data_IF_857048750454
#
_entry.id   IF_857048750454
#
_cell.length_a   1.000
_cell.length_b   1.000
_cell.length_c   1.000
_cell.angle_alpha   90.00
_cell.angle_beta   90.00
_cell.angle_gamma   90.00
#
_symmetry.space_group_name_H-M   'P 1'
#
loop_
_entity.id
_entity.type
_entity.pdbx_description
1 polymer ?
#
# COMPACT_ATOMS: atom_id res chain seq x y z
N UNK A 1 -9.64 -13.92 19.81
CA UNK A 1 -9.20 -13.95 19.50
C UNK A 1 -9.08 -15.55 18.34
N UNK A 2 -8.32 -16.27 19.15
CA UNK A 2 -8.30 -18.35 18.40
C UNK A 2 -9.41 -18.67 17.48
N UNK A 3 -10.49 -18.35 18.75
CA UNK A 3 -12.17 -19.17 18.15
C UNK A 3 -12.50 -18.68 16.94
N UNK A 4 -12.28 -16.89 16.93
CA UNK A 4 -12.73 -16.08 15.93
C UNK A 4 -11.96 -16.26 14.45
N UNK A 5 -11.05 -16.93 14.68
CA UNK A 5 -10.05 -17.11 13.27
C UNK A 5 -10.36 -18.38 12.84
N UNK A 6 -10.53 -19.81 14.10
CA UNK A 6 -11.36 -20.95 13.61
C UNK A 6 -12.75 -20.87 12.21
N UNK A 7 -12.89 -19.62 12.74
CA UNK A 7 -14.50 -19.60 11.57
C UNK A 7 -13.84 -19.08 10.40
N UNK A 8 -13.26 -17.90 10.20
CA UNK A 8 -12.50 -17.48 8.72
C UNK A 8 -11.51 -18.49 8.57
N UNK A 9 -10.99 -19.69 9.07
CA UNK A 9 -10.25 -20.69 7.87
C UNK A 9 -11.09 -22.14 7.86
N UNK A 10 -12.01 -22.25 9.09
CA UNK A 10 -12.64 -23.87 8.61
C UNK A 10 -14.60 -23.75 8.36
N UNK A 11 -14.97 -22.14 7.89
CA UNK A 11 -16.32 -22.20 7.78
C UNK A 11 -17.57 -22.83 8.19
N UNK A 12 -16.84 -23.30 10.32
CA UNK A 12 -18.32 -23.80 11.08
C UNK A 12 -18.83 -22.70 12.04
N UNK A 13 -19.67 -21.97 11.75
CA UNK A 13 -20.46 -21.16 12.88
C UNK A 13 -20.24 -21.50 14.18
N UNK A 14 -19.82 -20.29 14.93
CA UNK A 14 -19.40 -20.45 16.50
C UNK A 14 -20.85 -20.62 17.32
N UNK A 15 -21.33 -21.70 17.99
CA UNK A 15 -22.43 -21.97 18.57
C UNK A 15 -22.76 -20.57 19.48
N UNK A 16 -23.93 -20.05 19.96
CA UNK A 16 -24.30 -18.62 20.31
C UNK A 16 -23.63 -18.56 21.79
N UNK A 17 -24.11 -19.85 22.85
CA UNK A 17 -23.23 -19.68 23.99
C UNK A 17 -21.75 -19.32 24.12
N UNK A 18 -20.84 -19.80 22.94
CA UNK A 18 -19.33 -19.45 23.09
C UNK A 18 -19.18 -18.02 22.37
N UNK A 19 -20.35 -17.52 21.71
CA UNK A 19 -19.67 -16.04 21.30
C UNK A 19 -20.45 -15.17 22.55
N UNK A 20 -20.80 -15.23 23.36
CA UNK A 20 -21.62 -14.81 24.70
C UNK A 20 -20.59 -14.86 25.68
N UNK A 21 -19.84 -15.84 25.57
CA UNK A 21 -18.70 -15.91 26.22
C UNK A 21 -17.30 -15.58 26.11
N UNK A 22 -16.91 -15.54 24.77
CA UNK A 22 -16.05 -14.18 24.15
C UNK A 22 -16.18 -13.21 24.38
N UNK A 23 -17.36 -12.47 24.32
CA UNK A 23 -17.72 -10.69 24.49
C UNK A 23 -17.38 -10.79 26.17
N UNK A 24 -17.85 -11.82 26.86
CA UNK A 24 -17.90 -11.43 28.91
C UNK A 24 -16.51 -11.40 28.75
N UNK A 25 -15.70 -12.42 28.41
CA UNK A 25 -13.90 -11.99 28.27
C UNK A 25 -13.58 -11.54 27.37
N UNK A 26 -13.79 -10.79 26.77
CA UNK A 26 -13.40 -9.63 25.62
C UNK A 26 -12.27 -8.95 26.28
N UNK A 27 -12.36 -8.59 27.34
CA UNK A 27 -11.43 -7.48 28.28
C UNK A 27 -10.37 -7.95 28.55
N UNK A 28 -9.89 -9.89 28.82
CA UNK A 28 -8.91 -10.58 29.03
C UNK A 28 -7.96 -10.20 27.80
N UNK A 29 -8.21 -9.82 26.55
CA UNK A 29 -7.36 -9.81 25.55
C UNK A 29 -6.60 -8.55 26.10
N UNK A 30 -6.44 -7.78 26.92
CA UNK A 30 -5.32 -6.74 27.26
C UNK A 30 -4.19 -7.61 27.98
N UNK A 31 -4.47 -8.78 28.20
CA UNK A 31 -3.15 -9.59 28.97
C UNK A 31 -2.41 -10.72 27.89
N UNK A 32 -3.59 -10.58 26.50
CA UNK A 32 -2.82 -11.32 25.80
C UNK A 32 -1.70 -10.38 25.02
N UNK A 33 -0.61 -10.80 24.46
CA UNK A 33 0.48 -10.17 23.95
C UNK A 33 -0.14 -9.72 22.61
N UNK A 34 0.20 -8.59 22.01
CA UNK A 34 -0.13 -7.82 20.92
C UNK A 34 0.20 -8.76 19.52
N UNK A 35 1.73 -9.46 19.52
CA UNK A 35 2.07 -10.46 18.73
C UNK A 35 1.13 -11.53 18.02
N UNK A 36 0.61 -12.07 18.97
CA UNK A 36 -0.43 -12.96 19.09
C UNK A 36 -1.68 -12.46 18.78
N UNK A 37 -1.93 -11.35 18.98
CA UNK A 37 -3.55 -11.03 18.68
C UNK A 37 -3.59 -10.79 17.09
N UNK A 38 -1.55 -10.16 16.73
CA UNK A 38 -1.57 -9.97 15.21
C UNK A 38 -1.45 -10.96 14.60
N UNK A 39 -1.20 -12.31 15.14
CA UNK A 39 -0.66 -13.43 14.22
C UNK A 39 -2.44 -13.94 13.88
N UNK A 40 -3.29 -14.29 14.60
CA UNK A 40 -4.65 -14.46 14.93
C UNK A 40 -4.97 -13.31 13.82
N UNK A 41 -5.33 -12.10 13.64
CA UNK A 41 -6.11 -11.45 13.17
C UNK A 41 -5.34 -11.56 11.57
N UNK A 42 -4.21 -11.60 11.26
CA UNK A 42 -3.06 -11.33 9.80
C UNK A 42 -4.21 -12.67 9.38
N UNK A 43 -4.36 -14.21 10.40
CA UNK A 43 -4.85 -15.05 9.30
C UNK A 43 -6.70 -14.93 9.03
N UNK A 44 -7.09 -13.96 9.76
CA UNK A 44 -8.54 -13.16 9.82
C UNK A 44 -8.46 -12.72 8.08
N UNK A 45 -7.47 -11.89 8.24
CA UNK A 45 -7.70 -10.83 7.04
C UNK A 45 -7.23 -11.94 5.50
N UNK A 46 -6.80 -13.13 5.55
CA UNK A 46 -6.47 -13.45 4.40
C UNK A 46 -7.00 -14.95 4.56
N UNK A 47 -8.23 -15.30 5.56
CA UNK A 47 -8.96 -16.16 5.38
C UNK A 47 -9.79 -16.80 4.55
N UNK A 48 -10.39 -17.76 3.89
CA UNK A 48 -11.50 -18.15 3.27
C UNK A 48 -12.74 -17.31 3.06
N UNK A 49 -13.26 -17.29 4.95
CA UNK A 49 -14.28 -16.55 5.17
C UNK A 49 -13.94 -15.50 6.05
N UNK A 50 -13.57 -14.24 5.31
CA UNK A 50 -13.55 -13.03 5.86
C UNK A 50 -14.37 -12.04 6.62
N UNK A 51 -15.28 -12.16 5.81
CA UNK A 51 -16.50 -11.70 6.46
C UNK A 51 -17.27 -12.39 7.86
N UNK A 52 -17.47 -13.58 7.62
CA UNK A 52 -17.98 -14.18 9.08
C UNK A 52 -16.86 -14.00 10.38
N UNK A 53 -16.07 -14.19 9.47
CA UNK A 53 -14.04 -13.72 10.55
C UNK A 53 -14.51 -12.13 11.45
N UNK A 54 -14.94 -11.42 10.41
CA UNK A 54 -14.97 -9.82 10.65
C UNK A 54 -16.32 -9.50 11.37
N UNK A 55 -17.54 -9.98 11.07
CA UNK A 55 -18.22 -10.11 11.65
C UNK A 55 -18.92 -10.09 12.92
N UNK A 56 -17.99 -11.56 12.99
CA UNK A 56 -17.56 -12.19 14.55
C UNK A 56 -16.79 -11.07 15.38
N UNK A 57 -15.96 -10.24 14.85
CA UNK A 57 -15.18 -9.49 15.73
C UNK A 57 -15.36 -8.79 16.35
N UNK A 58 -16.26 -7.89 15.35
CA UNK A 58 -17.53 -6.68 15.67
C UNK A 58 -18.47 -6.98 16.37
N UNK A 59 -19.05 -8.45 16.21
CA UNK A 59 -20.21 -8.68 17.47
C UNK A 59 -19.77 -8.99 18.98
N UNK A 60 -18.62 -9.45 18.85
CA UNK A 60 -18.08 -9.74 20.04
C UNK A 60 -17.13 -8.42 20.99
N UNK A 61 -17.66 -7.63 19.84
CA UNK A 61 -16.45 -6.40 20.48
C UNK A 61 -14.66 -6.51 21.13
N UNK A 62 -14.81 -7.68 20.09
CA UNK A 62 -12.77 -7.92 19.96
C UNK A 62 -12.41 -6.49 19.85
N UNK A 63 -12.53 -5.61 18.80
CA UNK A 63 -12.07 -4.15 17.83
C UNK A 63 -11.86 -3.19 19.13
N UNK A 64 -12.68 -3.12 20.23
CA UNK A 64 -12.28 -2.01 21.06
C UNK A 64 -10.96 -2.40 22.24
N UNK A 65 -10.94 -3.49 22.09
CA UNK A 65 -9.26 -3.77 22.54
C UNK A 65 -8.47 -4.12 21.95
N UNK A 66 -8.37 -4.34 20.48
CA UNK A 66 -7.25 -4.55 19.69
C UNK A 66 -6.54 -3.11 19.13
N UNK A 67 -5.64 -3.26 19.31
CA UNK A 67 -4.38 -1.94 18.48
C UNK A 67 -4.77 -0.82 17.86
N UNK A 68 -5.49 0.31 18.15
CA UNK A 68 -5.98 1.39 17.30
C UNK A 68 -7.01 0.94 16.68
N UNK A 69 -8.25 0.43 16.71
CA UNK A 69 -9.05 0.14 16.01
C UNK A 69 -10.38 0.20 16.88
N UNK A 70 -10.35 0.75 17.99
CA UNK A 70 -11.55 1.03 18.97
C UNK A 70 -12.64 1.55 18.18
N UNK A 71 -12.01 3.46 17.60
CA UNK A 71 -12.58 3.93 16.93
C UNK A 71 -13.41 3.63 15.25
N UNK A 72 -13.38 2.49 14.89
CA UNK A 72 -13.67 2.64 13.80
C UNK A 72 -14.41 1.26 13.03
N UNK A 73 -15.57 1.22 14.31
CA UNK A 73 -16.66 0.17 14.05
C UNK A 73 -17.08 -0.29 12.77
N UNK A 74 -17.38 1.71 12.34
CA UNK A 74 -18.25 1.65 11.03
C UNK A 74 -17.36 1.29 10.27
N UNK A 75 -16.31 1.75 10.11
CA UNK A 75 -14.90 1.22 8.58
C UNK A 75 -15.16 -0.13 8.72
N UNK A 76 -14.87 -0.77 9.66
CA UNK A 76 -15.14 -2.43 9.94
C UNK A 76 -16.02 -3.31 9.18
N UNK A 77 -17.30 -2.53 9.80
CA UNK A 77 -18.54 -3.18 9.33
C UNK A 77 -18.00 -2.74 7.52
N UNK A 78 -17.86 -1.70 7.19
CA UNK A 78 -17.93 -1.86 5.37
C UNK A 78 -17.10 -2.80 4.84
N UNK A 79 -15.89 -2.70 5.42
CA UNK A 79 -14.91 -3.70 5.09
C UNK A 79 -15.37 -5.35 5.26
N UNK A 80 -16.07 -5.49 6.06
CA UNK A 80 -16.99 -6.95 6.44
C UNK A 80 -18.17 -7.45 4.91
N UNK A 81 -18.35 -5.84 4.57
CA UNK A 81 -19.46 -5.88 3.70
C UNK A 81 -18.86 -6.11 2.25
N UNK A 82 -17.37 -5.95 2.10
CA UNK A 82 -16.84 -6.42 0.80
C UNK A 82 -17.11 -7.62 0.54
N UNK A 83 -16.75 -7.94 -1.27
CA UNK A 83 -16.96 -8.90 -1.76
C UNK A 83 -16.15 -10.31 -1.03
N UNK A 84 -16.44 -11.34 -1.07
CA UNK A 84 -15.98 -12.70 -0.40
C UNK A 84 -14.67 -13.17 -1.34
N UNK A 85 -14.31 -12.39 -2.22
CA UNK A 85 -13.08 -12.59 -2.84
C UNK A 85 -11.43 -12.82 -1.60
N UNK A 86 -10.85 -13.71 -1.85
CA UNK A 86 -10.00 -14.06 -1.02
C UNK A 86 -8.83 -13.48 -1.65
N UNK A 87 -8.28 -12.81 -0.31
CA UNK A 87 -6.92 -11.70 -0.96
C UNK A 87 -5.56 -12.78 -0.49
N UNK A 88 -5.23 -12.63 -1.88
CA UNK A 88 -3.60 -13.47 -2.07
C UNK A 88 -2.41 -13.41 -1.02
N UNK A 89 -2.55 -12.03 -0.81
CA UNK A 89 -1.34 -11.14 0.32
C UNK A 89 -1.71 -10.91 1.40
N UNK A 90 -0.77 -11.01 2.65
CA UNK A 90 -1.83 -10.07 3.76
C UNK A 90 -1.27 -8.58 3.50
N UNK A 91 -0.56 -8.49 2.73
CA UNK A 91 -0.07 -6.49 2.69
C UNK A 91 -1.79 -6.04 1.44
N UNK A 92 -2.21 -6.83 1.05
CA UNK A 92 -3.48 -6.60 0.51
C UNK A 92 -5.13 -6.30 1.58
N UNK A 93 -4.73 -7.02 2.62
CA UNK A 93 -5.72 -7.24 3.37
C UNK A 93 -5.39 -5.92 4.33
N UNK A 94 -4.15 -6.23 4.96
CA UNK A 94 -3.79 -4.71 5.66
C UNK A 94 -4.12 -3.47 4.96
N UNK A 95 -3.82 -3.36 3.81
CA UNK A 95 -3.63 -1.90 2.97
C UNK A 95 -5.54 -1.50 2.41
N UNK A 96 -6.26 -2.64 2.12
CA UNK A 96 -8.12 -2.84 2.08
C UNK A 96 -8.27 -1.91 3.35
N UNK A 97 -7.54 -2.59 4.45
CA UNK A 97 -8.39 -1.88 5.97
C UNK A 97 -7.51 -1.19 6.31
N UNK A 98 -6.93 -0.23 6.08
CA UNK A 98 -5.98 0.57 6.55
C UNK A 98 -6.74 1.74 5.46
N UNK A 99 -7.00 1.36 4.29
CA UNK A 99 -7.24 2.58 3.28
C UNK A 99 -8.79 2.82 3.65
N UNK A 100 -9.85 1.89 3.87
CA UNK A 100 -11.06 2.19 4.61
C UNK A 100 -11.30 2.99 5.95
N UNK A 101 -10.08 2.91 6.72
CA UNK A 101 -10.09 3.54 7.87
C UNK A 101 -9.73 4.76 8.01
N UNK A 102 -9.22 5.00 6.92
CA UNK A 102 -8.44 6.32 6.41
C UNK A 102 -7.44 6.78 7.75
N UNK A 103 -6.41 6.03 8.42
CA UNK A 103 -5.41 6.09 9.21
C UNK A 103 -3.99 5.60 8.69
N UNK A 104 -3.30 5.86 9.09
CA UNK A 104 -1.93 5.89 8.77
C UNK A 104 -1.15 4.85 8.73
N UNK A 105 -0.80 4.14 7.86
CA UNK A 105 -0.36 2.73 8.09
C UNK A 105 0.81 2.60 9.07
N UNK A 106 2.10 3.10 9.11
CA UNK A 106 3.02 2.95 10.02
C UNK A 106 2.71 3.29 11.12
N UNK A 107 1.69 4.11 11.96
CA UNK A 107 1.31 4.17 12.96
C UNK A 107 0.04 2.51 13.42
N UNK A 108 -0.19 2.86 12.57
CA UNK A 108 -1.44 1.28 12.41
C UNK A 108 -0.92 -0.21 12.70
N UNK A 109 0.52 -0.44 12.02
CA UNK A 109 1.40 -1.50 11.69
C UNK A 109 2.45 -1.63 12.52
N UNK A 110 2.63 -0.72 13.04
CA UNK A 110 3.82 -0.73 14.44
C UNK A 110 3.20 -1.15 15.69
N UNK A 111 1.94 -0.46 15.93
CA UNK A 111 0.81 -1.22 17.03
C UNK A 111 0.39 -2.52 16.41
N UNK A 112 0.60 -2.86 15.23
CA UNK A 112 0.44 -4.33 15.19
C UNK A 112 1.31 -4.94 15.09
N UNK A 113 2.56 -5.09 15.75
CA UNK A 113 3.89 -5.53 15.52
C UNK A 113 4.65 -5.98 14.06
N UNK A 114 3.85 -5.88 12.54
CA UNK A 114 4.40 -6.18 11.55
C UNK A 114 5.66 -6.06 11.32
N UNK A 115 5.96 -6.50 10.41
CA UNK A 115 7.34 -6.21 9.90
C UNK A 115 7.21 -4.96 9.04
N UNK A 116 8.66 -4.57 8.97
CA UNK A 116 9.21 -3.18 8.53
C UNK A 116 8.88 -3.10 6.71
N UNK A 117 9.07 -4.66 5.93
CA UNK A 117 9.06 -4.98 4.56
C UNK A 117 7.18 -4.95 4.65
N UNK A 118 6.23 -5.04 5.40
CA UNK A 118 5.04 -5.16 5.36
C UNK A 118 4.33 -3.63 5.14
N UNK A 119 5.07 -3.27 6.42
CA UNK A 119 4.95 -1.58 6.19
C UNK A 119 5.24 -0.56 5.53
N UNK A 120 6.24 -1.09 4.47
CA UNK A 120 6.72 -0.68 3.39
C UNK A 120 5.80 -1.00 2.27
N UNK A 121 5.77 -1.86 2.43
CA UNK A 121 4.84 -2.33 0.87
C UNK A 121 3.01 -1.60 1.47
N UNK A 122 2.62 -1.98 2.24
CA UNK A 122 1.45 -0.96 2.77
C UNK A 122 1.25 0.46 2.55
N UNK A 123 2.22 0.60 3.29
CA UNK A 123 2.40 2.39 3.22
C UNK A 123 2.30 2.77 1.46
N UNK A 124 3.03 2.51 0.39
CA UNK A 124 3.42 2.46 -0.81
C UNK A 124 1.97 2.11 -2.09
N UNK A 125 1.41 0.96 -1.15
CA UNK A 125 -0.37 0.59 -1.64
C UNK A 125 -1.54 1.59 -1.19
N UNK A 126 -1.14 2.13 -0.21
CA UNK A 126 -2.40 2.97 0.58
C UNK A 126 -2.22 4.13 -0.19
N UNK A 127 -0.87 4.73 -0.32
CA UNK A 127 -0.40 6.40 -1.51
C UNK A 127 -1.16 5.97 -2.32
N UNK A 128 -0.68 5.04 -3.63
CA UNK A 128 -1.21 4.34 -4.95
C UNK A 128 -2.95 4.61 -4.84
N UNK A 129 -3.42 3.51 -3.69
CA UNK A 129 -4.95 3.34 -3.84
C UNK A 129 -5.85 4.88 -3.62
N UNK A 130 -4.66 6.30 -3.06
CA UNK A 130 -5.46 7.03 -2.86
C UNK A 130 -5.78 8.08 -3.96
N UNK A 131 -4.81 7.99 -5.29
CA UNK A 131 -4.76 8.55 -6.40
C UNK A 131 -5.87 7.64 -7.57
N UNK A 132 -6.00 6.48 -6.95
CA UNK A 132 -7.02 5.75 -8.26
C UNK A 132 -8.24 6.23 -7.99
N UNK A 133 -8.42 6.13 -9.35
CA UNK A 133 -8.63 5.26 -10.56
C UNK A 133 -7.35 5.46 -11.10
N UNK A 134 -6.95 6.83 -11.39
CA UNK A 134 -6.36 7.37 -12.22
C UNK A 134 -4.54 7.88 -12.29
N UNK A 135 -4.43 7.29 -11.42
CA UNK A 135 -2.79 7.13 -10.93
C UNK A 135 -1.83 8.18 -12.31
N UNK A 136 -0.77 8.74 -11.85
CA UNK A 136 0.34 9.51 -12.40
C UNK A 136 0.90 7.90 -13.01
N UNK A 137 1.81 7.73 -14.11
CA UNK A 137 3.21 7.57 -14.20
C UNK A 137 4.30 7.56 -12.51
N UNK A 138 4.26 8.57 -12.86
CA UNK A 138 5.38 8.79 -11.23
C UNK A 138 4.45 8.25 -9.95
N UNK A 139 3.32 7.92 -9.98
CA UNK A 139 2.41 7.35 -8.59
C UNK A 139 2.92 5.93 -8.87
N UNK A 140 2.62 5.29 -10.02
CA UNK A 140 3.19 3.93 -10.36
C UNK A 140 4.38 3.22 -10.21
N UNK A 141 5.23 4.50 -10.42
CA UNK A 141 6.97 4.29 -10.02
C UNK A 141 7.24 4.32 -8.65
N UNK A 142 6.59 5.54 -8.41
CA UNK A 142 6.92 5.76 -6.41
C UNK A 142 6.55 4.65 -6.17
N UNK A 143 5.12 3.73 -5.88
CA UNK A 143 4.75 2.53 -5.38
C UNK A 143 5.36 1.44 -5.71
N UNK A 144 6.19 1.14 -7.11
CA UNK A 144 6.82 -0.13 -7.80
C UNK A 144 5.80 -1.12 -7.56
N UNK A 145 6.27 -1.99 -8.32
CA UNK A 145 5.71 -3.64 -8.63
C UNK A 145 4.51 -4.00 -8.05
N UNK A 146 5.36 -4.71 -6.88
CA UNK A 146 4.23 -5.22 -5.18
C UNK A 146 3.36 -4.16 -4.62
N UNK A 147 3.77 -3.04 -5.06
CA UNK A 147 2.79 -2.31 -4.29
C UNK A 147 1.48 -1.72 -5.32
N UNK A 148 2.14 -2.09 -7.08
CA UNK A 148 0.65 -1.83 -7.40
C UNK A 148 -0.18 -3.15 -8.22
N UNK A 149 0.75 -4.23 -7.70
CA UNK A 149 0.27 -5.52 -7.85
C UNK A 149 -0.83 -5.92 -6.66
N UNK A 150 -0.47 -5.28 -5.64
CA UNK A 150 -1.48 -5.34 -4.45
C UNK A 150 -2.34 -4.00 -4.37
N UNK A 151 -2.33 -2.71 -4.72
CA UNK A 151 -3.53 -1.97 -5.38
C UNK A 151 -4.48 -2.14 -6.07
N UNK A 152 -3.68 -3.20 -7.51
CA UNK A 152 -4.91 -3.64 -8.21
C UNK A 152 -5.82 -4.38 -7.94
N UNK A 153 -5.21 -5.67 -7.02
CA UNK A 153 -6.09 -6.48 -5.75
C UNK A 153 -7.47 -6.02 -4.89
N UNK A 154 -6.91 -4.81 -4.44
CA UNK A 154 -7.54 -4.14 -3.27
C UNK A 154 -8.36 -3.26 -4.13
N UNK A 155 -8.09 -2.63 -5.18
CA UNK A 155 -8.64 -2.20 -6.16
C UNK A 155 -10.37 -2.64 -6.94
N UNK A 156 -10.19 -3.75 -7.05
CA UNK A 156 -10.86 -4.87 -7.77
C UNK A 156 -11.53 -5.64 -6.60
N UNK A 157 -11.51 -5.16 -5.16
CA UNK A 157 -12.08 -6.00 -4.06
C UNK A 157 -12.90 -4.32 -3.81
N UNK A 158 -12.25 -3.39 -4.09
CA UNK A 158 -13.28 -1.90 -3.93
C UNK A 158 -13.98 -1.75 -5.00
N UNK A 159 -14.00 -1.77 -6.20
CA UNK A 159 -14.39 -1.17 -7.53
C UNK A 159 -14.47 -2.51 -8.72
N UNK A 160 -15.77 -3.79 -8.27
CA UNK A 160 -15.60 -4.81 -8.90
C UNK A 160 -15.11 -4.99 -10.50
N UNK A 161 -16.02 -3.83 -11.45
CA UNK A 161 -15.40 -3.20 -12.47
C UNK A 161 -14.09 -2.99 -13.00
N UNK A 162 -13.02 -2.90 -11.76
CA UNK A 162 -11.79 -2.28 -12.04
C UNK A 162 -11.12 -3.46 -13.24
N UNK A 163 -10.19 -2.87 -14.52
CA UNK A 163 -9.07 -3.30 -14.78
C UNK A 163 -8.13 -3.34 -14.35
N UNK A 164 -7.55 -4.80 -13.64
CA UNK A 164 -6.47 -4.63 -13.59
C UNK A 164 -5.16 -5.37 -14.12
N UNK A 165 -5.68 -5.56 -15.70
CA UNK A 165 -4.60 -5.73 -16.11
C UNK A 165 -3.85 -4.32 -16.98
N UNK A 166 -5.51 -3.37 -16.99
CA UNK A 166 -4.19 -2.21 -17.81
C UNK A 166 -3.58 -1.15 -16.73
N UNK A 167 -3.49 -1.45 -15.31
CA UNK A 167 -2.63 -1.10 -14.28
C UNK A 167 -1.76 -1.81 -14.28
N UNK A 168 -1.70 -2.74 -14.64
CA UNK A 168 0.06 -3.86 -14.90
C UNK A 168 0.56 -3.16 -16.38
N UNK A 169 -0.68 -3.33 -17.54
CA UNK A 169 0.41 -2.87 -18.78
C UNK A 169 0.71 -1.66 -17.85
N UNK A 170 0.25 -0.10 -17.60
CA UNK A 170 0.61 0.62 -17.57
C UNK A 170 2.11 0.85 -16.60
N UNK A 171 1.98 0.14 -15.57
CA UNK A 171 3.63 0.02 -15.27
C UNK A 171 4.29 -0.56 -15.79
N UNK A 172 4.10 -1.64 -16.49
CA UNK A 172 4.99 -2.06 -17.42
C UNK A 172 5.32 -1.48 -18.52
N UNK A 173 4.87 -1.19 -19.03
CA UNK A 173 4.95 0.53 -20.13
C UNK A 173 6.12 1.61 -19.47
N UNK A 174 6.34 1.55 -17.95
CA UNK A 174 7.43 2.44 -17.61
C UNK A 174 8.51 3.19 -18.54
N UNK A 175 9.30 3.57 -19.10
CA UNK A 175 10.90 3.83 -19.38
C UNK A 175 11.71 2.97 -18.54
N UNK A 176 11.64 3.46 -16.86
CA UNK A 176 12.68 2.90 -16.46
C UNK A 176 11.15 2.33 -15.02
N UNK A 177 12.49 1.35 -14.34
CA UNK A 177 11.26 0.90 -13.29
C UNK A 177 12.24 1.67 -11.42
N UNK A 178 13.58 2.02 -11.90
CA UNK A 178 14.21 2.36 -10.67
C UNK A 178 15.13 3.22 -11.22
N UNK A 179 15.78 4.05 -10.19
CA UNK A 179 16.71 5.15 -10.59
C UNK A 179 17.77 5.08 -11.02
N UNK A 180 18.34 3.47 -10.55
CA UNK A 180 19.78 2.93 -11.05
C UNK A 180 19.69 2.69 -12.62
N UNK A 181 18.27 2.76 -13.63
CA UNK A 181 18.25 2.67 -14.53
C UNK A 181 18.23 3.98 -15.60
N UNK A 182 18.28 5.05 -14.66
CA UNK A 182 18.26 6.58 -15.32
C UNK A 182 19.86 6.66 -16.38
N UNK A 183 20.25 6.36 -17.34
CA UNK A 183 20.93 6.94 -18.05
C UNK A 183 22.15 8.06 -17.76
N UNK A 184 21.03 9.22 -17.28
CA UNK A 184 22.47 9.98 -16.69
C UNK A 184 22.21 10.03 -15.42
N UNK A 185 24.09 10.03 -15.13
CA UNK A 185 24.02 10.46 -13.45
C UNK A 185 24.90 11.67 -13.46
N UNK A 186 25.00 12.14 -12.03
CA UNK A 186 25.47 13.29 -11.68
C UNK A 186 26.77 13.66 -12.60
N UNK A 187 27.98 12.60 -12.64
CA UNK A 187 28.79 12.80 -13.53
C UNK A 187 28.44 13.30 -15.16
N UNK A 188 27.41 13.13 -15.59
CA UNK A 188 27.21 13.58 -17.06
C UNK A 188 26.75 15.35 -17.31
N UNK A 189 25.90 15.28 -15.85
CA UNK A 189 25.63 16.40 -15.69
C UNK A 189 26.74 17.78 -15.29
N UNK A 190 27.65 17.47 -14.63
CA UNK A 190 29.54 18.20 -14.15
C UNK A 190 30.28 18.24 -15.40
N UNK A 191 30.61 16.85 -16.33
CA UNK A 191 30.60 17.06 -18.11
C UNK A 191 29.88 18.23 -18.69
N UNK A 192 28.82 18.50 -18.65
CA UNK A 192 27.73 19.05 -19.45
C UNK A 192 27.37 20.50 -19.11
N UNK A 193 28.65 20.79 -17.65
CA UNK A 193 28.67 22.05 -16.98
C UNK A 193 28.01 22.75 -16.04
N UNK A 194 27.10 21.54 -14.98
CA UNK A 194 26.36 21.59 -14.03
C UNK A 194 27.36 21.60 -12.76
N UNK A 195 27.24 22.60 -11.92
CA UNK A 195 28.26 22.55 -10.85
C UNK A 195 27.52 21.76 -9.71
N UNK A 196 28.40 20.50 -9.19
CA UNK A 196 27.71 20.31 -7.74
C UNK A 196 27.09 21.03 -6.88
N UNK A 197 25.86 20.59 -6.36
CA UNK A 197 25.01 21.24 -5.04
C UNK A 197 23.60 20.71 -4.98
N UNK A 198 23.04 21.32 -4.35
CA UNK A 198 21.48 21.00 -4.02
C UNK A 198 20.77 20.97 -5.13
N UNK A 199 20.78 21.89 -6.25
CA UNK A 199 20.30 21.86 -7.15
C UNK A 199 20.50 21.04 -8.88
N UNK A 200 22.10 20.85 -8.12
CA UNK A 200 21.85 19.34 -9.04
C UNK A 200 20.86 17.92 -8.95
N UNK A 201 21.17 18.06 -7.57
CA UNK A 201 20.14 16.78 -6.70
C UNK A 201 18.64 17.19 -7.60
N UNK A 202 17.90 18.28 -7.40
CA UNK A 202 16.64 18.57 -8.07
C UNK A 202 16.19 18.53 -9.21
N UNK A 203 17.85 19.07 -10.26
CA UNK A 203 17.80 18.24 -11.13
C UNK A 203 17.40 17.28 -12.03
N UNK A 204 17.94 16.87 -11.24
CA UNK A 204 18.42 14.62 -11.25
C UNK A 204 16.74 14.28 -11.43
N UNK A 205 16.20 14.57 -10.00
CA UNK A 205 14.92 14.29 -9.48
C UNK A 205 13.87 14.42 -10.93
N UNK A 206 13.76 16.02 -11.67
CA UNK A 206 13.13 16.38 -12.46
C UNK A 206 13.37 15.38 -13.74
N UNK A 207 14.94 15.40 -14.60
CA UNK A 207 15.13 14.60 -15.49
C UNK A 207 14.23 13.21 -15.33
N UNK A 208 14.04 12.45 -13.83
CA UNK A 208 14.06 11.07 -13.41
C UNK A 208 12.46 11.16 -13.98
N UNK A 209 11.71 12.38 -12.92
CA UNK A 209 10.37 12.66 -13.48
C UNK A 209 9.91 12.63 -15.14
N UNK A 210 10.49 13.15 -15.91
CA UNK A 210 10.16 13.36 -16.84
C UNK A 210 10.65 12.09 -17.60
N UNK A 211 11.75 11.58 -17.65
CA UNK A 211 11.96 9.96 -18.01
C UNK A 211 10.56 9.02 -17.89
N UNK A 212 10.44 9.03 -16.61
CA UNK A 212 9.09 8.02 -16.28
C UNK A 212 8.04 8.60 -16.93
N UNK A 213 7.39 9.95 -17.13
CA UNK A 213 6.37 10.37 -17.58
C UNK A 213 6.35 10.07 -19.00
N UNK A 214 7.65 9.85 -20.04
CA UNK A 214 7.75 9.28 -21.27
C UNK A 214 8.18 10.57 -21.71
N UNK A 215 8.25 11.91 -21.55
CA UNK A 215 8.58 12.73 -22.04
C UNK A 215 10.09 13.19 -22.23
N UNK A 216 10.67 12.48 -21.85
CA UNK A 216 12.27 12.65 -22.20
C UNK A 216 12.26 10.85 -22.90
N UNK A 217 13.61 10.61 -23.57
CA UNK A 217 13.83 9.41 -23.57
C UNK A 217 15.09 9.48 -22.82
N UNK A 218 15.65 7.82 -22.13
CA UNK A 218 16.05 7.24 -21.23
C UNK A 218 17.68 7.03 -22.23
N UNK A 219 18.28 7.99 -22.73
CA UNK A 219 19.42 8.43 -23.56
C UNK A 219 20.40 9.41 -23.41
N UNK A 220 21.97 8.90 -22.84
CA UNK A 220 23.10 9.81 -23.20
C UNK A 220 22.80 10.77 -24.05
N UNK A 221 22.47 10.45 -25.03
CA UNK A 221 22.95 11.92 -26.41
C UNK A 221 21.39 12.59 -26.52
N UNK A 222 20.64 12.09 -25.64
CA UNK A 222 18.66 12.86 -25.99
C UNK A 222 18.97 14.15 -24.61
N UNK A 223 19.81 14.46 -23.75
CA UNK A 223 20.40 15.13 -22.83
C UNK A 223 21.65 16.38 -23.44
N UNK A 224 21.16 16.59 -24.44
CA UNK A 224 21.92 17.71 -24.86
C UNK A 224 21.97 18.58 -24.26
N UNK A 225 23.06 19.65 -24.02
CA UNK A 225 22.43 21.01 -23.17
C UNK A 225 21.57 21.90 -24.05
N UNK A 226 21.23 21.97 -25.16
CA UNK A 226 20.53 22.18 -25.52
C UNK A 226 18.82 22.22 -25.25
N UNK A 227 19.10 20.54 -25.09
CA UNK A 227 17.29 20.04 -24.43
C UNK A 227 17.06 20.52 -23.08
N UNK A 228 18.31 20.56 -22.55
CA UNK A 228 18.50 21.15 -20.81
C UNK A 228 17.57 22.12 -20.58
N UNK A 229 18.19 23.16 -21.42
CA UNK A 229 17.78 24.65 -21.61
C UNK A 229 16.51 25.35 -22.33
N UNK A 230 16.23 24.21 -23.14
CA UNK A 230 14.97 24.18 -23.89
C UNK A 230 14.06 23.74 -22.89
N UNK A 231 13.95 22.88 -21.71
CA UNK A 231 13.24 21.94 -20.92
C UNK A 231 12.93 22.60 -19.97
N UNK A 232 13.58 23.97 -19.75
CA UNK A 232 13.57 24.75 -18.43
C UNK A 232 14.94 23.92 -17.22
N UNK A 233 15.28 23.14 -16.92
CA UNK A 233 15.32 22.63 -16.07
C UNK A 233 17.06 22.98 -15.56
N UNK A 234 17.99 23.59 -16.36
CA UNK A 234 19.33 24.02 -16.45
C UNK A 234 19.65 25.51 -16.29
N UNK A 235 18.30 26.50 -16.60
CA UNK A 235 18.19 28.10 -16.52
C UNK A 235 18.24 28.52 -14.37
N UNK A 236 17.74 27.87 -14.17
CA UNK A 236 17.47 27.83 -12.59
C UNK A 236 18.89 27.78 -11.93
N UNK A 237 19.80 26.92 -12.03
CA UNK A 237 21.02 26.49 -11.78
C UNK A 237 22.02 27.03 -12.60
N UNK A 238 22.21 28.02 -12.90
CA UNK A 238 23.57 28.90 -13.77
C UNK A 238 23.73 30.24 -12.95
N UNK A 239 22.48 30.64 -12.59
CA UNK A 239 22.35 31.72 -11.80
C UNK A 239 22.81 31.88 -10.17
#
# INVERSE_FOLDING_TARGET
>A
CGRVRFESQLRFGIEPATKAAIADNAKLLVHISVERVAAEFNRLLTGIDRRAGLQDFIETRLFAYAPKMAAHETALTQFSQLPDTQLTSLASGWAALIFLLRTQPLVMLKAWKQSNELITLVTQTVKLLQVMPNPTAWDLYQAGEAAVTTASEVQKLLTPDFDQQQLAEAYAALPIHSKKELALTGADLIKAGVRPGPAMGKALNQIEQRVVAGALPNELKSCCRSQLKCLKIVCECVM
#
